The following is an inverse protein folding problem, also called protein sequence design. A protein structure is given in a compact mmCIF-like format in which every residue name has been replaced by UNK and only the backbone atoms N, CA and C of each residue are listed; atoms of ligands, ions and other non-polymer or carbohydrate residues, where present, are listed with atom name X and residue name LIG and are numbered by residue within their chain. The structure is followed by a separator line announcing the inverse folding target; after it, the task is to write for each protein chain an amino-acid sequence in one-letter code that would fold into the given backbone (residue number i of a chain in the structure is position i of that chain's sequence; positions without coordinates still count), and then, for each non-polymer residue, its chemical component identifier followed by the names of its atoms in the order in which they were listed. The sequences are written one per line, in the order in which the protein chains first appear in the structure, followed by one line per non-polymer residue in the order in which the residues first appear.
data_IF_984697502514
#
_entry.id   IF_984697502514
#
_cell.length_a   1.000
_cell.length_b   1.000
_cell.length_c   1.000
_cell.angle_alpha   90.00
_cell.angle_beta   90.00
_cell.angle_gamma   90.00
#
_symmetry.space_group_name_H-M   'P 1'
#
loop_
_entity.id
_entity.type
_entity.pdbx_description
1 polymer ?
#
# COMPACT_ATOMS: atom_id res chain seq x y z
N UNK A 1 -13.94 -3.07 24.10
CA UNK A 1 -14.70 -2.93 23.44
C UNK A 1 -13.69 -2.92 21.58
N UNK A 2 -12.96 -2.41 21.86
CA UNK A 2 -12.14 -2.73 20.64
C UNK A 2 -10.86 -4.21 20.09
N UNK A 3 -11.11 -5.44 21.51
CA UNK A 3 -10.72 -6.42 21.68
C UNK A 3 -11.26 -7.48 20.80
N UNK A 4 -12.89 -7.23 20.81
CA UNK A 4 -13.81 -8.60 19.96
C UNK A 4 -13.65 -7.89 18.13
N UNK A 5 -13.20 -7.17 17.72
CA UNK A 5 -13.46 -6.47 16.26
C UNK A 5 -11.92 -6.89 15.21
N UNK A 6 -11.09 -6.66 16.06
CA UNK A 6 -9.44 -7.29 15.27
C UNK A 6 -9.62 -8.52 15.15
N UNK A 7 -9.82 -9.14 16.43
CA UNK A 7 -9.89 -10.78 16.31
C UNK A 7 -10.32 -11.32 15.11
N UNK A 8 -12.07 -10.82 14.87
CA UNK A 8 -12.68 -11.49 13.43
C UNK A 8 -12.22 -11.18 12.60
N UNK A 9 -11.28 -10.56 12.09
CA UNK A 9 -10.83 -10.25 10.87
C UNK A 9 -9.38 -11.37 10.51
N UNK A 10 -8.50 -11.13 11.67
CA UNK A 10 -7.11 -12.05 11.23
C UNK A 10 -8.12 -13.14 11.36
N UNK A 11 -9.22 -14.08 11.94
CA UNK A 11 -10.04 -14.79 11.46
C UNK A 11 -10.69 -15.14 10.12
N UNK A 12 -11.20 -13.82 9.17
CA UNK A 12 -11.57 -13.71 8.39
C UNK A 12 -10.24 -14.40 7.61
N UNK A 13 -8.83 -13.52 7.57
CA UNK A 13 -7.88 -14.17 6.63
C UNK A 13 -7.60 -15.65 7.27
N UNK A 14 -7.64 -16.14 8.27
CA UNK A 14 -7.11 -17.14 8.77
C UNK A 14 -8.50 -18.28 8.81
N UNK A 15 -9.32 -17.94 8.57
CA UNK A 15 -10.77 -18.82 8.54
C UNK A 15 -11.39 -19.43 10.03
N UNK A 16 -12.19 -18.87 10.57
CA UNK A 16 -12.96 -19.31 11.37
C UNK A 16 -14.38 -18.55 11.63
N UNK A 17 -15.33 -19.29 11.02
CA UNK A 17 -16.87 -18.80 11.47
C UNK A 17 -17.63 -19.41 12.69
N UNK A 18 -17.93 -19.42 13.66
CA UNK A 18 -18.97 -20.31 14.49
C UNK A 18 -20.36 -19.60 13.74
N UNK A 19 -21.09 -20.54 13.45
CA UNK A 19 -22.58 -20.58 13.43
C UNK A 19 -22.98 -19.79 14.83
N UNK A 20 -23.50 -18.79 14.58
CA UNK A 20 -24.54 -18.23 15.89
C UNK A 20 -26.04 -19.15 16.15
N UNK A 21 -26.28 -20.01 16.96
CA UNK A 21 -27.38 -20.42 17.16
C UNK A 21 -27.80 -19.54 18.34
N UNK A 22 -29.62 -19.20 18.34
CA UNK A 22 -30.19 -18.33 18.54
C UNK A 22 -30.58 -18.75 20.21
N UNK A 23 -30.16 -17.39 20.85
CA UNK A 23 -30.87 -17.45 22.56
C UNK A 23 -31.44 -16.34 22.55
N UNK A 24 -33.20 -15.85 22.47
CA UNK A 24 -33.45 -15.00 23.49
C UNK A 24 -33.95 -14.66 24.89
N UNK A 25 -34.06 -13.52 25.26
CA UNK A 25 -34.57 -13.59 26.36
C UNK A 25 -34.18 -11.90 27.40
N UNK A 26 -35.20 -11.62 27.18
CA UNK A 26 -35.66 -11.01 28.26
C UNK A 26 -35.09 -9.41 28.79
N UNK A 27 -36.04 -8.39 28.62
CA UNK A 27 -36.70 -7.47 29.59
C UNK A 27 -35.51 -6.30 30.34
N UNK A 28 -36.35 -5.17 29.80
CA UNK A 28 -36.23 -3.99 30.32
C UNK A 28 -36.29 -4.00 31.48
N UNK A 29 -35.58 -2.24 32.56
CA UNK A 29 -36.30 -1.86 33.35
C UNK A 29 -35.11 -0.17 33.44
N UNK A 30 -35.48 1.10 33.71
CA UNK A 30 -34.94 1.87 33.88
C UNK A 30 -34.37 2.49 34.46
N UNK A 31 -33.68 3.50 35.09
CA UNK A 31 -33.44 4.52 36.24
C UNK A 31 -33.50 5.90 35.90
N UNK A 32 -33.89 6.50 36.77
CA UNK A 32 -34.19 7.96 35.97
C UNK A 32 -33.40 8.95 37.15
N UNK A 33 -33.12 9.87 36.57
CA UNK A 33 -32.81 11.42 37.31
C UNK A 33 -32.16 11.68 38.24
N UNK A 34 -30.98 12.39 38.63
CA UNK A 34 -31.27 13.89 38.57
C UNK A 34 -29.75 14.45 39.98
N UNK A 35 -29.61 15.71 39.56
CA UNK A 35 -28.58 16.64 39.97
C UNK A 35 -27.38 16.56 40.83
N UNK A 36 -26.51 17.81 39.93
CA UNK A 36 -25.87 18.47 41.10
C UNK A 36 -25.37 19.29 40.14
N UNK A 37 -25.35 20.14 40.77
CA UNK A 37 -25.10 21.90 40.34
C UNK A 37 -24.06 22.32 39.87
N UNK A 38 -23.65 23.60 39.23
CA UNK A 38 -21.92 24.13 38.81
C UNK A 38 -21.58 24.67 40.61
N UNK A 39 -20.12 24.79 40.02
CA UNK A 39 -19.50 25.83 40.66
C UNK A 39 -18.32 26.55 39.71
N UNK A 40 -18.44 27.85 39.28
CA UNK A 40 -17.55 28.35 38.32
C UNK A 40 -15.99 29.35 39.34
N UNK A 41 -15.46 29.83 38.73
CA UNK A 41 -14.47 29.98 39.06
C UNK A 41 -14.12 31.51 39.08
N UNK A 42 -13.11 31.92 39.92
CA UNK A 42 -13.37 33.59 39.92
C UNK A 42 -11.95 34.32 38.51
N UNK A 43 -12.66 35.01 38.17
CA UNK A 43 -11.70 35.92 37.14
C UNK A 43 -10.93 36.91 37.86
N UNK A 44 -9.63 37.02 37.68
CA UNK A 44 -9.20 38.67 37.46
C UNK A 44 -9.02 38.66 36.33
N UNK A 45 -9.53 40.32 35.24
CA UNK A 45 -8.95 40.98 34.12
C UNK A 45 -8.12 41.80 34.16
N UNK A 46 -7.72 42.25 33.14
CA UNK A 46 -7.61 43.22 32.95
C UNK A 46 -7.87 43.67 31.84
N UNK A 47 -8.09 44.87 31.91
CA UNK A 47 -9.32 46.41 31.08
C UNK A 47 -8.44 46.89 30.06
N UNK A 48 -9.03 47.74 28.63
CA UNK A 48 -8.77 48.45 27.96
C UNK A 48 -10.00 48.08 26.52
N UNK A 49 -11.05 48.67 27.00
CA UNK A 49 -11.88 50.00 26.61
C UNK A 49 -11.11 50.35 24.52
N UNK A 50 -11.80 50.21 23.95
CA UNK A 50 -12.94 51.14 23.13
C UNK A 50 -12.49 52.34 22.54
N UNK A 51 -12.84 51.70 21.12
CA UNK A 51 -14.19 53.10 20.20
C UNK A 51 -14.22 52.12 19.15
N UNK A 52 -15.87 52.14 18.59
CA UNK A 52 -16.50 52.04 17.36
C UNK A 52 -16.80 52.96 17.23
N UNK A 53 -16.98 52.92 15.46
CA UNK A 53 -17.75 53.86 14.79
C UNK A 53 -18.02 53.57 13.66
N UNK A 54 -18.98 53.22 13.02
CA UNK A 54 -20.25 53.13 11.94
C UNK A 54 -19.61 54.31 10.79
N UNK A 55 -20.24 54.15 9.51
CA UNK A 55 -21.24 54.93 9.14
C UNK A 55 -21.48 54.59 7.81
N UNK A 56 -22.13 53.64 7.25
CA UNK A 56 -23.23 53.80 6.04
C UNK A 56 -22.78 54.34 4.51
N UNK A 57 -23.81 53.41 4.05
CA UNK A 57 -24.36 53.52 2.71
C UNK A 57 -23.26 54.51 1.37
N UNK A 58 -23.50 54.16 0.06
CA UNK A 58 -24.66 53.98 -1.06
C UNK A 58 -24.43 53.36 -2.16
N UNK A 59 -25.57 52.96 -2.55
CA UNK A 59 -25.26 52.82 -4.17
C UNK A 59 -25.75 52.05 -5.34
N UNK A 60 -26.76 51.34 -5.41
CA UNK A 60 -27.46 51.08 -6.50
C UNK A 60 -26.18 50.56 -7.90
N UNK A 61 -26.89 49.83 -8.98
CA UNK A 61 -28.36 49.16 -8.81
C UNK A 61 -28.05 48.38 -10.65
N UNK A 62 -28.85 46.75 -10.46
CA UNK A 62 -29.68 46.94 -11.85
C UNK A 62 -28.69 46.00 -13.10
N UNK A 63 -29.35 45.13 -13.70
CA UNK A 63 -30.43 44.16 -13.77
C UNK A 63 -30.33 43.02 -14.58
N UNK A 64 -31.53 41.95 -14.07
CA UNK A 64 -31.94 41.14 -15.00
C UNK A 64 -31.43 40.24 -16.25
N UNK A 65 -31.74 38.66 -15.70
CA UNK A 65 -32.62 37.71 -17.06
C UNK A 65 -33.77 37.79 -16.94
N UNK A 66 -34.28 37.44 -17.63
CA UNK A 66 -34.87 35.91 -18.26
C UNK A 66 -34.83 35.43 -19.52
N UNK A 67 -35.36 34.42 -20.01
CA UNK A 67 -35.95 33.32 -19.66
C UNK A 67 -36.16 32.12 -20.63
N UNK A 68 -36.90 30.84 -20.37
CA UNK A 68 -36.57 30.00 -20.38
C UNK A 68 -37.62 29.66 -21.78
N UNK A 69 -37.82 28.53 -22.89
CA UNK A 69 -38.37 27.71 -23.24
C UNK A 69 -37.86 26.76 -24.37
N UNK A 70 -38.89 25.53 -23.84
CA UNK A 70 -38.92 24.50 -24.17
C UNK A 70 -38.89 24.38 -26.20
N UNK A 71 -38.73 22.68 -27.06
CA UNK A 71 -39.82 22.43 -27.84
C UNK A 71 -39.09 21.12 -28.26
N UNK A 72 -39.98 19.74 -28.12
CA UNK A 72 -39.33 18.16 -28.38
C UNK A 72 -39.22 17.88 -30.46
N UNK A 73 -38.92 17.22 -30.57
CA UNK A 73 -39.20 16.22 -31.63
C UNK A 73 -38.36 14.80 -31.54
N UNK A 74 -39.29 14.11 -31.62
CA UNK A 74 -39.18 12.30 -31.49
C UNK A 74 -38.12 11.69 -32.78
N UNK A 75 -37.56 10.80 -32.75
CA UNK A 75 -37.48 10.01 -34.06
C UNK A 75 -36.47 8.48 -33.67
N UNK A 76 -37.70 7.48 -33.85
CA UNK A 76 -37.04 6.37 -33.19
C UNK A 76 -36.25 5.27 -34.62
N UNK A 77 -35.37 5.02 -34.06
CA UNK A 77 -35.05 3.54 -35.13
C UNK A 77 -34.28 2.38 -34.67
N UNK A 78 -34.60 1.34 -34.85
CA UNK A 78 -34.01 0.42 -34.52
C UNK A 78 -32.42 -0.13 -34.89
N UNK A 79 -31.98 -1.38 -34.03
CA UNK A 79 -31.04 -2.53 -34.01
C UNK A 79 -29.71 -2.92 -34.99
N UNK A 80 -28.70 -3.11 -34.88
CA UNK A 80 -29.12 -3.74 -33.72
C UNK A 80 -27.17 -4.01 -33.42
N UNK A 81 -26.84 -4.88 -31.91
CA UNK A 81 -25.79 -4.90 -31.48
C UNK A 81 -24.75 -6.04 -32.19
N UNK A 82 -23.30 -5.40 -31.70
CA UNK A 82 -22.51 -6.33 -31.58
C UNK A 82 -22.05 -7.11 -30.72
N UNK A 83 -22.05 -8.24 -30.69
CA UNK A 83 -20.94 -9.62 -29.78
C UNK A 83 -19.61 -8.61 -30.01
N UNK A 84 -18.43 -8.09 -29.11
CA UNK A 84 -17.23 -8.37 -29.39
C UNK A 84 -16.58 -9.05 -28.28
N UNK A 85 -15.96 -10.47 -28.56
CA UNK A 85 -15.06 -10.71 -27.63
C UNK A 85 -13.76 -10.30 -28.04
N UNK A 86 -13.18 -9.43 -26.93
CA UNK A 86 -12.21 -8.69 -26.62
C UNK A 86 -11.07 -9.61 -26.62
N UNK A 87 -10.21 -9.94 -27.61
CA UNK A 87 -9.11 -10.45 -27.19
C UNK A 87 -8.09 -9.20 -26.99
N UNK A 88 -7.66 -8.81 -25.66
CA UNK A 88 -6.70 -8.38 -25.91
C UNK A 88 -5.08 -8.89 -26.01
N UNK A 89 -4.37 -7.97 -26.31
CA UNK A 89 -2.69 -8.53 -26.72
C UNK A 89 -2.21 -9.09 -25.52
N UNK A 90 -1.82 -10.21 -25.50
CA UNK A 90 -0.56 -10.17 -24.26
C UNK A 90 0.50 -9.76 -24.68
N UNK A 91 1.53 -8.43 -24.01
CA UNK A 91 2.29 -7.83 -24.00
C UNK A 91 3.46 -8.86 -23.30
N UNK A 92 4.62 -9.30 -24.71
CA UNK A 92 5.29 -10.15 -24.33
C UNK A 92 6.28 -9.74 -23.00
N UNK A 93 6.63 -10.91 -22.10
CA UNK A 93 8.14 -10.88 -21.39
C UNK A 93 9.22 -10.69 -22.35
N UNK A 94 9.53 -9.66 -22.14
CA UNK A 94 11.16 -9.73 -23.33
C UNK A 94 11.94 -10.69 -22.44
N UNK A 95 12.40 -12.03 -23.39
CA UNK A 95 13.52 -12.50 -23.76
C UNK A 95 13.88 -12.20 -24.67
N UNK A 96 15.36 -10.92 -24.71
CA UNK A 96 16.17 -10.67 -25.71
C UNK A 96 17.11 -11.83 -26.17
N UNK A 97 17.25 -12.47 -27.27
CA UNK A 97 18.61 -12.62 -27.44
C UNK A 97 18.83 -11.77 -28.69
N UNK A 98 20.71 -11.01 -28.82
CA UNK A 98 20.64 -10.33 -29.87
C UNK A 98 21.78 -11.20 -30.71
N UNK A 99 21.86 -11.20 -31.94
CA UNK A 99 22.91 -11.59 -32.70
C UNK A 99 23.41 -10.32 -33.36
N UNK A 100 24.99 -10.36 -32.87
CA UNK A 100 25.52 -9.21 -33.28
C UNK A 100 25.70 -9.01 -35.12
N UNK A 101 25.47 -7.69 -35.62
CA UNK A 101 26.26 -7.16 -36.66
C UNK A 101 26.36 -5.47 -36.68
N UNK A 102 27.73 -5.77 -36.42
CA UNK A 102 28.86 -4.28 -36.53
C UNK A 102 28.43 -3.27 -37.55
N UNK A 103 27.94 -1.90 -37.51
CA UNK A 103 28.62 -0.90 -38.02
C UNK A 103 29.60 0.28 -37.60
N UNK A 104 30.41 0.81 -37.97
CA UNK A 104 31.50 1.42 -37.28
C UNK A 104 30.60 3.05 -37.75
N UNK A 105 30.43 4.30 -36.75
CA UNK A 105 30.54 5.76 -37.14
C UNK A 105 31.25 6.14 -35.73
N UNK A 106 31.58 7.44 -35.83
CA UNK A 106 32.39 8.51 -35.15
C UNK A 106 31.67 9.68 -34.51
N UNK A 107 32.36 9.53 -33.16
CA UNK A 107 32.20 10.83 -31.83
C UNK A 107 31.48 11.91 -32.15
N UNK A 108 31.04 12.03 -30.44
CA UNK A 108 31.44 13.40 -30.07
C UNK A 108 30.54 12.78 -28.74
N UNK A 109 31.16 13.55 -27.64
CA UNK A 109 31.68 12.68 -25.86
C UNK A 109 30.27 12.22 -25.52
N UNK A 110 30.14 11.04 -25.21
CA UNK A 110 29.06 10.78 -24.41
C UNK A 110 29.69 10.29 -23.13
N UNK A 111 29.31 10.81 -21.93
CA UNK A 111 29.78 10.26 -20.89
C UNK A 111 28.71 9.04 -20.50
N UNK A 112 30.16 7.89 -20.30
CA UNK A 112 29.53 6.35 -20.76
C UNK A 112 28.33 6.06 -19.72
N UNK A 113 27.40 6.21 -19.91
CA UNK A 113 26.07 5.90 -19.48
C UNK A 113 26.01 4.45 -19.81
N UNK A 114 26.76 3.65 -18.83
CA UNK A 114 26.71 2.60 -19.07
C UNK A 114 25.20 1.80 -18.74
N UNK A 115 24.41 1.22 -19.82
CA UNK A 115 22.96 0.70 -19.37
C UNK A 115 23.63 -0.43 -18.90
N UNK A 116 22.92 -1.05 -17.81
CA UNK A 116 22.77 -2.17 -16.90
C UNK A 116 22.00 -3.08 -17.93
N UNK A 117 22.82 -3.84 -18.30
CA UNK A 117 22.37 -5.13 -19.09
C UNK A 117 22.72 -6.13 -17.53
N UNK A 118 21.35 -6.83 -16.90
CA UNK A 118 21.56 -7.80 -16.45
C UNK A 118 22.52 -8.89 -16.42
N UNK A 119 23.77 -9.33 -15.57
CA UNK A 119 24.34 -10.42 -15.67
C UNK A 119 23.14 -11.59 -15.77
N UNK A 120 22.71 -12.15 -16.72
CA UNK A 120 21.58 -12.75 -16.97
C UNK A 120 22.76 -14.80 -16.19
N UNK A 121 23.91 -14.31 -16.34
CA UNK A 121 24.44 -15.61 -15.56
C UNK A 121 24.41 -16.21 -14.51
N UNK A 122 23.76 -15.09 -13.22
CA UNK A 122 23.38 -15.25 -12.04
C UNK A 122 21.64 -15.66 -12.22
N UNK A 123 21.12 -16.17 -13.00
CA UNK A 123 19.89 -17.04 -12.81
C UNK A 123 19.84 -18.37 -12.01
N UNK A 124 21.01 -18.92 -12.13
CA UNK A 124 21.50 -20.54 -12.05
C UNK A 124 21.29 -20.21 -10.34
N UNK A 125 21.40 -19.33 -9.32
CA UNK A 125 22.19 -19.22 -8.56
C UNK A 125 20.52 -18.67 -7.16
N UNK A 126 19.52 -18.17 -7.65
CA UNK A 126 18.49 -17.58 -7.56
C UNK A 126 16.91 -18.59 -7.32
N UNK A 127 16.29 -18.46 -5.55
CA UNK A 127 15.58 -19.17 -5.77
C UNK A 127 14.12 -18.78 -6.32
N UNK A 128 13.46 -19.59 -7.11
CA UNK A 128 12.56 -19.27 -8.02
C UNK A 128 11.22 -19.92 -7.27
N UNK A 129 10.06 -19.06 -7.60
CA UNK A 129 8.20 -19.56 -7.12
C UNK A 129 8.24 -21.01 -7.56
N UNK A 130 7.51 -21.47 -6.95
CA UNK A 130 6.97 -22.91 -7.13
C UNK A 130 5.71 -23.09 -6.82
N UNK A 131 4.49 -23.70 -7.31
CA UNK A 131 3.33 -24.09 -6.95
C UNK A 131 3.48 -25.77 -6.50
N UNK A 132 2.66 -25.88 -5.49
CA UNK A 132 1.80 -27.19 -5.42
C UNK A 132 1.65 -28.41 -6.47
N UNK A 133 0.92 -29.46 -5.94
CA UNK A 133 -0.03 -30.09 -6.77
C UNK A 133 -1.29 -29.14 -7.16
N UNK A 134 -1.85 -28.77 -6.37
CA UNK A 134 -3.13 -28.25 -5.65
C UNK A 134 -3.14 -26.64 -6.93
N UNK A 135 -1.88 -26.30 -7.49
CA UNK A 135 -1.75 -25.23 -8.07
C UNK A 135 -1.40 -23.82 -7.47
N UNK A 136 -1.68 -23.98 -6.13
CA UNK A 136 -1.04 -22.82 -4.86
C UNK A 136 0.42 -22.95 -4.71
N UNK A 137 0.57 -21.60 -4.42
CA UNK A 137 2.33 -21.44 -4.80
C UNK A 137 2.94 -21.82 -2.79
N UNK A 138 3.72 -22.19 -2.75
CA UNK A 138 4.51 -22.72 -2.07
C UNK A 138 5.66 -21.90 -1.48
N UNK A 139 5.75 -21.50 -0.26
CA UNK A 139 6.94 -21.18 0.36
C UNK A 139 8.22 -21.82 0.34
N UNK A 140 9.20 -21.73 -0.35
CA UNK A 140 10.21 -22.75 -0.41
C UNK A 140 11.24 -22.85 0.71
N UNK A 141 11.05 -21.77 1.71
CA UNK A 141 12.43 -21.78 2.95
C UNK A 141 12.08 -22.75 3.97
N UNK A 142 12.88 -23.11 4.14
CA UNK A 142 12.91 -24.39 5.52
C UNK A 142 12.36 -23.58 6.96
N UNK A 143 12.57 -22.33 6.83
CA UNK A 143 12.12 -21.17 7.76
C UNK A 143 10.69 -21.13 8.15
N UNK A 144 10.00 -21.56 6.73
CA UNK A 144 8.97 -21.34 7.02
C UNK A 144 7.93 -22.75 7.90
N UNK A 145 7.05 -21.64 8.18
CA UNK A 145 5.78 -22.89 8.86
C UNK A 145 4.52 -22.13 8.60
N UNK A 146 3.42 -22.96 7.72
CA UNK A 146 2.28 -21.91 7.59
C UNK A 146 1.37 -22.25 9.08
N UNK A 147 0.57 -21.53 9.30
CA UNK A 147 -0.57 -20.65 10.48
C UNK A 147 -0.90 -22.01 10.35
N UNK A 148 -1.11 -22.83 11.45
CA UNK A 148 -2.08 -23.91 11.42
C UNK A 148 -3.92 -22.95 12.44
N UNK A 149 -4.62 -23.88 12.04
CA UNK A 149 -5.88 -23.71 12.63
C UNK A 149 -5.51 -23.63 14.44
N UNK A 150 -5.44 -24.48 14.90
CA UNK A 150 -4.53 -24.11 16.17
C UNK A 150 -4.24 -23.29 17.02
N UNK A 151 -2.98 -22.90 16.11
CA UNK A 151 -2.14 -22.23 16.34
C UNK A 151 -2.68 -20.23 16.68
N UNK A 152 -3.62 -20.65 15.50
CA UNK A 152 -4.61 -19.36 15.10
C UNK A 152 -5.61 -18.92 15.97
N UNK A 153 -5.76 -19.96 16.32
CA UNK A 153 -7.15 -20.02 17.92
C UNK A 153 -6.31 -19.75 19.34
N UNK A 154 -4.99 -20.37 19.23
CA UNK A 154 -4.06 -20.22 20.59
C UNK A 154 -3.90 -18.30 20.55
N UNK A 155 -3.16 -18.32 19.42
CA UNK A 155 -2.75 -16.90 19.11
C UNK A 155 -4.12 -15.82 19.57
N UNK A 156 -4.91 -15.93 18.63
CA UNK A 156 -6.64 -15.07 19.03
C UNK A 156 -7.18 -14.98 20.37
N UNK A 157 -7.37 -16.25 21.18
CA UNK A 157 -7.69 -16.90 22.30
C UNK A 157 -6.98 -16.19 24.11
N UNK A 158 -5.60 -17.16 23.37
CA UNK A 158 -4.72 -17.07 24.91
C UNK A 158 -3.15 -16.03 24.69
N UNK A 159 -3.37 -15.00 24.26
CA UNK A 159 -2.27 -14.30 24.14
C UNK A 159 -2.44 -12.95 24.89
N UNK A 160 -1.98 -12.13 25.58
CA UNK A 160 -1.96 -10.75 25.82
C UNK A 160 -1.48 -9.70 24.56
N UNK A 161 -2.68 -9.14 24.20
CA UNK A 161 -2.44 -7.89 24.10
C UNK A 161 -1.50 -7.08 24.70
N UNK A 162 0.29 -6.85 24.21
CA UNK A 162 0.97 -5.71 24.81
C UNK A 162 1.06 -4.42 24.30
N UNK A 163 0.28 -3.75 23.07
CA UNK A 163 0.40 -3.33 22.03
C UNK A 163 0.36 -1.70 22.38
N UNK A 164 -0.36 -1.62 23.71
CA UNK A 164 -0.64 -0.23 24.86
C UNK A 164 -0.79 0.85 24.27
N UNK A 165 -1.31 0.37 22.54
CA UNK A 165 -1.66 1.86 21.95
C UNK A 165 -2.51 2.82 22.65
N UNK A 166 -2.23 4.07 22.59
CA UNK A 166 -2.91 5.59 23.43
C UNK A 166 -4.42 5.32 23.06
N UNK A 167 -5.35 4.61 23.87
CA UNK A 167 -6.45 5.24 23.90
C UNK A 167 -6.50 7.10 23.28
N UNK A 168 -6.40 7.68 23.85
CA UNK A 168 -6.40 9.25 24.03
C UNK A 168 -5.90 9.92 22.72
N UNK A 169 -6.53 10.86 21.66
CA UNK A 169 -6.29 11.04 20.65
C UNK A 169 -5.08 12.07 21.26
N UNK A 170 -4.93 12.93 22.07
CA UNK A 170 -3.93 13.57 22.59
C UNK A 170 -2.50 12.85 22.44
N UNK A 171 -2.63 11.98 23.41
CA UNK A 171 -1.20 10.95 23.45
C UNK A 171 -0.84 10.76 21.94
N UNK A 172 -1.70 10.20 21.00
CA UNK A 172 -1.19 9.40 20.04
C UNK A 172 -0.70 11.16 18.70
N UNK A 173 -1.37 12.18 19.38
CA UNK A 173 -1.13 13.03 18.58
C UNK A 173 1.10 13.78 18.85
N UNK A 174 1.05 13.38 19.92
CA UNK A 174 2.30 13.25 20.59
C UNK A 174 3.42 12.37 20.43
N UNK A 175 2.86 10.96 20.37
CA UNK A 175 3.65 10.09 20.20
C UNK A 175 4.05 9.79 18.68
N UNK A 176 2.76 9.83 17.66
CA UNK A 176 2.56 9.43 16.19
C UNK A 176 2.36 10.80 15.90
N UNK A 177 2.55 12.00 15.60
CA UNK A 177 1.83 12.88 14.73
C UNK A 177 1.83 12.53 13.29
N UNK A 178 0.64 13.03 12.80
CA UNK A 178 0.46 13.13 11.51
C UNK A 178 0.72 14.24 10.63
N UNK A 179 1.71 14.63 10.17
CA UNK A 179 2.41 15.37 9.37
C UNK A 179 1.93 15.65 7.88
N UNK A 180 1.37 16.63 7.82
CA UNK A 180 0.93 17.45 5.89
C UNK A 180 2.07 17.43 5.02
N UNK A 181 1.94 15.87 4.20
CA UNK A 181 2.91 15.90 2.86
C UNK A 181 3.52 17.54 2.80
N UNK A 182 4.47 17.52 1.98
CA UNK A 182 5.10 18.75 1.62
C UNK A 182 4.20 18.77 0.13
N UNK A 183 3.92 17.89 -0.87
CA UNK A 183 3.37 17.96 -1.93
C UNK A 183 1.84 18.65 -1.95
N UNK A 184 0.98 18.66 -0.60
CA UNK A 184 -0.18 19.18 -0.72
C UNK A 184 -0.24 20.78 -0.24
N UNK A 185 1.15 21.70 0.16
CA UNK A 185 1.21 22.60 0.42
C UNK A 185 2.40 22.99 -1.01
N UNK A 186 3.12 22.47 -1.66
CA UNK A 186 4.21 22.78 -2.56
C UNK A 186 4.12 21.29 -3.54
N UNK A 187 3.02 21.66 -4.53
CA UNK A 187 2.71 20.74 -5.56
C UNK A 187 4.15 20.66 -6.47
N UNK A 188 4.69 21.79 -6.73
CA UNK A 188 5.43 21.78 -7.77
C UNK A 188 7.02 21.43 -7.31
N UNK A 189 7.29 21.12 -6.19
CA UNK A 189 8.85 20.04 -5.90
C UNK A 189 8.39 18.89 -6.34
N UNK A 190 7.16 18.33 -6.80
CA UNK A 190 7.60 16.69 -6.82
C UNK A 190 8.36 16.41 -8.47
N UNK A 191 8.79 15.68 -7.90
CA UNK A 191 9.89 14.58 -8.99
C UNK A 191 10.84 15.72 -9.32
N UNK A 192 11.37 16.87 -8.76
CA UNK A 192 12.46 17.66 -8.59
C UNK A 192 13.76 17.15 -7.92
N UNK A 193 14.46 15.93 -7.42
CA UNK A 193 14.92 15.27 -7.05
C UNK A 193 16.49 15.45 -7.57
N UNK A 194 16.47 16.22 -8.92
CA UNK A 194 17.82 15.85 -9.77
C UNK A 194 18.20 14.49 -9.64
N UNK A 195 19.85 14.10 -9.25
CA UNK A 195 20.21 12.78 -9.02
C UNK A 195 19.34 11.82 -7.93
N UNK A 196 18.68 12.61 -7.09
CA UNK A 196 18.16 12.29 -5.98
C UNK A 196 17.20 11.04 -5.79
N UNK A 197 16.91 10.77 -5.11
CA UNK A 197 15.63 9.70 -4.42
C UNK A 197 15.14 10.50 -3.43
N UNK A 198 13.33 10.29 -3.02
CA UNK A 198 12.78 11.44 -1.94
C UNK A 198 12.10 9.98 -1.39
N UNK A 199 11.65 9.95 -0.17
CA UNK A 199 10.40 9.15 0.02
C UNK A 199 9.76 10.08 1.40
N UNK A 200 8.35 10.01 0.71
CA UNK A 200 7.25 9.95 2.15
C UNK A 200 6.52 8.75 2.42
N UNK A 201 6.85 8.85 3.72
CA UNK A 201 5.76 7.59 4.28
C UNK A 201 4.40 8.23 4.50
N UNK A 202 3.28 7.36 3.89
CA UNK A 202 2.18 7.71 3.68
C UNK A 202 1.03 6.77 5.38
N UNK A 203 1.84 5.79 5.77
CA UNK A 203 1.54 5.46 6.86
C UNK A 203 1.40 3.62 6.41
N UNK A 204 1.97 2.81 7.64
CA UNK A 204 1.60 1.21 7.23
C UNK A 204 3.11 1.18 6.63
N UNK A 205 2.30 0.43 5.42
CA UNK A 205 3.44 -0.15 4.23
C UNK A 205 3.49 1.06 2.90
N UNK A 206 2.42 2.00 3.21
CA UNK A 206 2.64 2.81 2.06
C UNK A 206 3.42 4.27 1.99
N UNK A 207 4.16 3.67 0.84
CA UNK A 207 5.40 5.06 1.04
C UNK A 207 5.05 6.00 -0.60
N UNK A 208 5.62 6.84 -0.69
CA UNK A 208 5.30 7.52 -1.67
C UNK A 208 6.71 7.53 -2.17
N UNK A 209 7.75 7.07 -3.29
CA UNK A 209 8.89 7.22 -3.85
C UNK A 209 9.05 8.04 -5.26
N UNK A 210 9.83 8.79 -4.99
CA UNK A 210 10.40 9.78 -6.43
C UNK A 210 11.89 9.56 -6.14
N UNK A 211 12.51 9.08 -7.16
CA UNK A 211 13.62 9.03 -8.12
C UNK A 211 13.41 8.52 -9.65
N UNK A 212 14.41 9.09 -10.24
CA UNK A 212 14.89 9.02 -11.69
C UNK A 212 13.70 9.05 -12.02
N UNK A 213 13.07 10.32 -12.27
CA UNK A 213 12.15 10.89 -13.07
C UNK A 213 10.70 10.36 -12.91
N UNK A 214 10.02 9.52 -11.92
CA UNK A 214 9.39 8.65 -11.68
C UNK A 214 8.84 9.05 -10.16
N UNK A 215 7.84 8.87 -9.96
CA UNK A 215 7.09 9.01 -8.92
C UNK A 215 5.91 7.70 -8.32
N UNK A 216 6.25 7.03 -7.20
CA UNK A 216 5.47 5.63 -7.53
C UNK A 216 5.21 5.48 -5.80
N UNK A 217 4.04 4.40 -5.55
CA UNK A 217 3.60 3.90 -4.47
C UNK A 217 3.62 2.53 -4.30
N UNK A 218 3.99 2.19 -3.03
CA UNK A 218 4.23 0.96 -2.32
C UNK A 218 2.62 0.54 -1.47
N UNK A 219 2.05 -0.46 -1.54
CA UNK A 219 0.66 -1.25 -1.28
C UNK A 219 -0.08 0.36 -0.40
N UNK A 220 -0.71 1.03 -1.20
CA UNK A 220 -1.60 1.87 -1.10
C UNK A 220 -2.99 1.44 -0.23
N UNK A 221 -2.66 2.07 1.31
CA UNK A 221 -4.22 2.13 1.20
C UNK A 221 -4.62 3.78 2.68
N UNK A 222 -5.20 3.84 1.45
CA UNK A 222 -6.19 5.50 2.21
C UNK A 222 -7.06 4.92 2.81
N UNK A 223 -8.17 4.00 2.89
CA UNK A 223 -9.13 3.57 3.57
C UNK A 223 -8.48 3.28 5.32
N UNK A 224 -10.01 3.55 5.54
CA UNK A 224 -9.96 3.51 7.60
C UNK A 224 -9.77 2.35 8.25
N UNK A 225 -10.49 1.13 7.58
CA UNK A 225 -9.89 -0.41 7.45
C UNK A 225 -9.38 -0.99 6.61
N UNK A 226 -8.26 -1.97 7.36
CA UNK A 226 -7.48 -2.81 6.35
C UNK A 226 -8.74 -4.11 6.44
N UNK A 227 -9.94 -4.07 6.03
CA UNK A 227 -10.90 -5.18 6.04
C UNK A 227 -11.95 -5.55 4.64
N UNK A 228 -12.45 -6.48 4.43
CA UNK A 228 -13.58 -6.84 3.30
C UNK A 228 -14.59 -5.98 2.91
N UNK A 229 -14.66 -5.16 4.50
CA UNK A 229 -16.06 -4.60 4.84
C UNK A 229 -15.15 -3.17 5.80
N UNK A 230 -15.59 -1.92 5.23
CA UNK A 230 -15.35 -0.63 6.28
C UNK A 230 -15.67 -0.68 7.59
N UNK A 231 -17.03 -1.79 7.54
CA UNK A 231 -18.10 -1.56 9.36
C UNK A 231 -17.18 -2.31 10.17
N UNK A 232 -16.44 -3.84 9.32
CA UNK A 232 -15.49 -4.45 10.50
C UNK A 232 -13.66 -5.19 10.41
N UNK A 233 -13.14 -5.61 11.16
CA UNK A 233 -12.17 -5.47 11.07
C UNK A 233 -11.05 -4.25 11.43
N UNK A 234 -9.69 -3.85 11.41
CA UNK A 234 -8.56 -3.49 11.70
C UNK A 234 -8.71 -2.65 11.28
N UNK A 235 -9.27 -1.23 12.13
CA UNK A 235 -9.39 -0.39 12.05
C UNK A 235 -7.89 0.71 11.85
N UNK A 236 -7.22 1.46 11.41
CA UNK A 236 -6.07 2.65 11.81
C UNK A 236 -6.33 3.56 12.62
N UNK A 237 -5.33 3.45 13.84
CA UNK A 237 -5.32 4.72 14.69
C UNK A 237 -4.88 5.79 14.45
N UNK A 238 -4.15 5.84 13.45
CA UNK A 238 -3.59 7.26 12.75
C UNK A 238 -3.93 7.29 10.83
N UNK A 239 -4.73 8.15 11.23
CA UNK A 239 -5.43 8.56 9.85
C UNK A 239 -4.07 8.67 8.69
N UNK A 240 -5.05 8.28 7.33
CA UNK A 240 -3.54 9.03 6.37
C UNK A 240 -3.02 9.70 6.04
N UNK A 241 -2.20 10.86 6.06
CA UNK A 241 -1.69 12.19 5.87
C UNK A 241 -2.37 12.93 5.01
N UNK A 242 -2.71 12.55 3.84
CA UNK A 242 -3.16 12.54 3.02
C UNK A 242 -4.52 12.11 1.89
N UNK A 243 -5.22 12.76 1.81
CA UNK A 243 -6.66 12.06 0.53
C UNK A 243 -5.63 11.58 -0.78
N UNK A 244 -6.34 10.45 -1.65
CA UNK A 244 -5.88 10.35 -3.00
C UNK A 244 -6.14 11.28 -3.86
N UNK A 245 -6.86 12.42 -3.97
CA UNK A 245 -7.03 13.35 -4.75
C UNK A 245 -5.80 14.36 -4.50
N UNK A 246 -5.27 14.52 -2.85
CA UNK A 246 -4.33 15.37 -2.68
C UNK A 246 -2.91 14.97 -3.12
N UNK A 247 -2.53 13.81 -3.75
CA UNK A 247 -1.14 12.82 -4.61
C UNK A 247 -1.17 13.91 -5.88
N UNK A 248 0.48 13.55 -5.65
CA UNK A 248 0.95 14.31 -7.49
C UNK A 248 0.38 13.58 -8.06
N UNK A 249 0.78 13.27 -9.56
CA UNK A 249 0.79 12.78 -10.48
C UNK A 249 2.00 11.17 -10.38
N UNK A 250 0.91 9.82 -9.88
CA UNK A 250 1.60 8.69 -9.89
C UNK A 250 1.94 7.75 -11.28
N UNK A 251 3.18 7.65 -11.54
CA UNK A 251 3.30 6.90 -12.85
C UNK A 251 3.10 5.69 -12.52
N UNK A 252 2.92 5.05 -11.13
CA UNK A 252 3.28 3.39 -10.94
C UNK A 252 2.58 3.18 -9.45
N UNK A 253 2.45 1.92 -9.38
CA UNK A 253 1.89 1.78 -8.06
C UNK A 253 2.94 -0.02 -7.93
N UNK A 254 3.29 -0.19 -6.82
CA UNK A 254 3.97 -1.65 -6.78
C UNK A 254 3.04 -2.62 -5.45
N UNK A 255 2.58 -3.87 -5.67
CA UNK A 255 1.67 -4.55 -4.85
C UNK A 255 2.48 -5.55 -4.41
N UNK A 256 3.15 -5.88 -2.92
CA UNK A 256 3.64 -7.01 -2.71
C UNK A 256 2.99 -8.09 -2.66
N UNK A 257 1.95 -8.35 -1.91
CA UNK A 257 1.04 -9.02 -1.73
C UNK A 257 -0.60 -8.48 -1.30
N UNK A 258 -1.38 -9.56 -1.58
CA UNK A 258 -2.98 -9.57 -1.07
C UNK A 258 -3.44 -9.53 -0.11
N UNK A 259 -2.88 -9.31 1.13
CA UNK A 259 -3.79 -8.91 2.25
C UNK A 259 -4.06 -7.08 2.49
N UNK A 260 -5.06 -7.41 3.49
CA UNK A 260 -5.89 -6.00 3.16
C UNK A 260 -5.80 -4.99 3.53
N UNK A 261 -4.32 -5.27 4.15
CA UNK A 261 -3.80 -3.78 4.76
C UNK A 261 -2.58 -3.45 3.13
N UNK A 262 -2.39 -4.11 3.09
CA UNK A 262 -1.21 -3.80 1.45
C UNK A 262 -2.18 -3.89 -0.01
N UNK A 263 -3.65 -4.49 -0.09
CA UNK A 263 -4.34 -3.95 -1.10
C UNK A 263 -5.67 -3.91 -1.00
N UNK A 264 -5.78 -2.83 -0.79
CA UNK A 264 -7.02 -2.03 -0.68
C UNK A 264 -7.75 -2.11 -1.50
N UNK A 265 -9.27 -2.67 -1.83
CA UNK A 265 -9.99 -2.16 -2.85
C UNK A 265 -10.46 -0.60 -3.15
N UNK A 266 -10.69 0.10 -2.07
CA UNK A 266 -11.15 1.31 -2.24
C UNK A 266 -10.14 2.18 -2.81
N UNK A 267 -8.63 1.91 -2.34
CA UNK A 267 -8.02 2.84 -2.49
C UNK A 267 -7.21 2.48 -3.67
N UNK A 268 -7.16 0.85 -4.72
CA UNK A 268 -7.48 0.54 -5.73
C UNK A 268 -8.17 1.87 -6.87
N UNK A 269 -9.68 1.62 -6.08
CA UNK A 269 -10.60 2.02 -6.96
C UNK A 269 -10.20 3.40 -7.09
N UNK A 270 -10.18 3.84 -6.03
CA UNK A 270 -9.71 6.03 -6.30
C UNK A 270 -8.78 6.51 -6.71
N UNK A 271 -7.44 5.32 -6.76
CA UNK A 271 -6.59 5.83 -7.64
C UNK A 271 -6.83 5.76 -9.36
N UNK A 272 -7.60 4.64 -9.44
CA UNK A 272 -7.89 4.28 -11.30
C UNK A 272 -9.00 5.30 -11.69
N UNK A 273 -9.88 5.54 -10.82
CA UNK A 273 -10.70 6.44 -10.97
C UNK A 273 -9.89 8.16 -11.73
N UNK A 274 -9.15 8.05 -10.68
CA UNK A 274 -8.37 9.17 -10.98
C UNK A 274 -7.17 9.41 -12.07
N UNK A 275 -5.94 8.66 -11.63
CA UNK A 275 -5.36 8.47 -13.11
C UNK A 275 -5.44 7.51 -13.87
N UNK A 276 -6.63 6.59 -14.02
CA UNK A 276 -7.05 5.63 -15.57
C UNK A 276 -5.42 4.80 -15.83
N UNK A 277 -5.59 4.89 -16.96
CA UNK A 277 -4.72 3.97 -17.65
C UNK A 277 -2.84 4.90 -17.97
N UNK A 278 -2.95 6.17 -17.45
CA UNK A 278 -1.49 6.78 -17.58
C UNK A 278 -1.07 5.90 -16.10
N UNK A 279 -2.03 5.39 -14.88
CA UNK A 279 -1.09 4.87 -14.06
C UNK A 279 -0.87 3.36 -13.96
N UNK A 280 0.53 3.08 -14.06
CA UNK A 280 1.17 1.64 -14.17
C UNK A 280 0.66 0.84 -12.96
N UNK A 281 0.65 -0.32 -12.92
CA UNK A 281 0.26 -1.42 -11.75
C UNK A 281 1.45 -2.59 -11.33
N UNK A 282 2.13 -2.78 -10.92
CA UNK A 282 3.13 -3.82 -10.69
C UNK A 282 2.57 -4.78 -9.60
N UNK A 283 2.20 -6.27 -10.16
CA UNK A 283 1.62 -7.00 -8.74
C UNK A 283 2.21 -8.19 -9.30
N UNK A 284 2.00 -8.78 -8.03
CA UNK A 284 2.48 -10.54 -7.92
C UNK A 284 1.23 -11.61 -8.93
N UNK A 285 1.87 -12.63 -9.30
CA UNK A 285 1.86 -13.56 -10.03
C UNK A 285 0.00 -13.69 -10.00
N UNK A 286 -0.79 -13.79 -10.59
CA UNK A 286 -2.26 -14.59 -10.09
C UNK A 286 -2.80 -13.18 -9.60
N UNK A 287 -2.99 -12.26 -9.57
CA UNK A 287 -3.27 -11.22 -9.31
C UNK A 287 -4.10 -10.00 -10.64
N UNK A 288 -3.54 -10.62 -11.79
CA UNK A 288 -3.72 -9.56 -12.99
C UNK A 288 -5.81 -9.11 -13.09
N UNK A 289 -6.01 -10.36 -12.70
CA UNK A 289 -7.76 -10.48 -13.46
C UNK A 289 -8.14 -10.08 -11.96
N UNK A 290 -7.80 -10.18 -10.56
CA UNK A 290 -8.32 -9.20 -10.08
C UNK A 290 -8.39 -7.54 -10.16
N UNK A 291 -7.05 -7.11 -10.49
CA UNK A 291 -6.99 -5.84 -11.04
C UNK A 291 -7.51 -5.33 -12.36
N UNK A 292 -7.85 -5.95 -13.10
CA UNK A 292 -8.80 -5.84 -14.10
C UNK A 292 -10.07 -5.79 -13.88
N UNK A 293 -10.69 -6.62 -12.79
CA UNK A 293 -12.28 -6.53 -12.49
C UNK A 293 -12.31 -5.24 -11.39
N UNK A 294 -11.37 -4.85 -10.69
CA UNK A 294 -11.48 -3.30 -10.01
C UNK A 294 -11.28 -2.24 -11.55
N UNK A 295 -11.16 -2.25 -12.34
CA UNK A 295 -10.86 -1.70 -13.90
C UNK A 295 -9.94 -0.88 -14.11
N UNK A 296 -8.60 -1.80 -13.66
CA UNK A 296 -7.59 -1.69 -13.88
C UNK A 296 -6.82 -2.00 -15.49
N UNK A 297 -6.16 -1.15 -16.46
CA UNK A 297 -6.20 -1.62 -17.45
C UNK A 297 -4.94 -1.67 -17.85
N UNK A 298 -3.70 -0.92 -17.46
CA UNK A 298 -2.18 -0.79 -17.40
C UNK A 298 -1.78 -1.60 -16.12
N UNK A 299 -1.63 -2.84 -16.12
CA UNK A 299 -1.63 -4.08 -15.12
C UNK A 299 -0.28 -4.79 -15.88
N UNK A 300 0.49 -4.68 -15.31
CA UNK A 300 1.88 -6.30 -15.28
C UNK A 300 2.33 -6.79 -13.81
N UNK A 301 2.02 -8.29 -14.67
CA UNK A 301 2.01 -9.55 -13.81
C UNK A 301 3.13 -9.96 -13.73
N UNK A 302 3.90 -10.16 -12.43
CA UNK A 302 4.99 -10.64 -12.53
C UNK A 302 5.72 -11.83 -11.52
N UNK A 303 6.33 -12.71 -11.86
CA UNK A 303 6.95 -13.92 -11.43
C UNK A 303 8.32 -13.37 -10.57
N UNK A 304 8.47 -13.69 -10.09
CA UNK A 304 10.12 -13.37 -8.91
C UNK A 304 10.73 -13.54 -10.18
N UNK A 305 11.89 -12.54 -9.73
CA UNK A 305 13.05 -12.15 -11.04
C UNK A 305 12.62 -11.62 -12.42
N UNK A 306 11.21 -11.78 -12.54
CA UNK A 306 10.85 -10.79 -13.49
C UNK A 306 10.92 -9.40 -13.10
N UNK A 307 11.08 -8.75 -14.24
CA UNK A 307 11.41 -7.41 -14.70
C UNK A 307 10.36 -6.21 -15.71
N UNK A 308 10.34 -5.62 -15.46
CA UNK A 308 8.78 -4.46 -16.48
C UNK A 308 9.49 -3.14 -16.06
N UNK A 309 9.39 -2.15 -17.23
CA UNK A 309 9.38 -0.95 -16.67
C UNK A 309 8.19 0.13 -16.87
N UNK A 310 8.24 1.34 -16.59
CA UNK A 310 6.71 1.82 -17.26
C UNK A 310 7.00 2.79 -18.42
N UNK A 311 6.00 2.69 -19.43
CA UNK A 311 6.55 2.99 -20.80
C UNK A 311 6.49 4.20 -20.81
N UNK A 312 7.74 4.75 -21.53
CA UNK A 312 8.18 6.10 -21.59
C UNK A 312 9.78 6.42 -20.72
N UNK A 313 9.65 5.26 -19.89
CA UNK A 313 10.78 5.55 -18.66
C UNK A 313 11.46 4.12 -18.56
N UNK A 314 11.95 3.67 -19.78
CA UNK A 314 12.60 2.48 -20.02
C UNK A 314 13.83 1.85 -19.35
N UNK A 315 14.85 3.26 -18.53
CA UNK A 315 15.70 3.22 -17.87
C UNK A 315 15.71 3.21 -16.47
N UNK A 316 14.25 2.54 -15.75
CA UNK A 316 13.90 2.22 -14.83
C UNK A 316 13.35 0.90 -14.63
N UNK A 317 13.80 0.22 -14.15
CA UNK A 317 13.43 -1.80 -14.00
C UNK A 317 12.83 -1.37 -12.69
N UNK A 318 11.72 -2.00 -12.51
CA UNK A 318 10.92 -2.58 -11.58
C UNK A 318 11.15 -4.36 -11.43
N UNK A 319 11.34 -4.91 -10.32
CA UNK A 319 11.61 -6.36 -10.42
C UNK A 319 10.96 -7.07 -9.50
N UNK A 320 10.41 -7.56 -9.50
CA UNK A 320 9.48 -8.70 -8.18
C UNK A 320 10.40 -9.49 -7.58
N UNK A 321 11.26 -9.49 -6.25
CA UNK A 321 11.94 -10.14 -5.85
C UNK A 321 11.40 -11.29 -4.55
N UNK A 322 11.79 -12.54 -4.22
CA UNK A 322 11.49 -12.93 -3.20
C UNK A 322 11.25 -12.45 -1.70
N UNK A 323 10.21 -12.52 -1.24
CA UNK A 323 10.05 -12.27 0.57
C UNK A 323 9.51 -13.68 1.01
N UNK A 324 9.29 -14.00 2.65
CA UNK A 324 8.84 -14.78 3.23
C UNK A 324 7.15 -14.35 3.59
N UNK A 325 6.46 -15.09 2.93
CA UNK A 325 5.45 -14.42 3.59
C UNK A 325 4.20 -15.52 2.91
N UNK A 326 2.87 -14.85 2.87
CA UNK A 326 1.48 -15.76 2.11
C UNK A 326 0.59 -14.43 1.33
N UNK A 327 -1.06 -15.47 0.76
CA UNK A 327 -1.50 -14.73 0.22
C UNK A 327 -2.90 -14.59 0.53
N UNK A 328 -3.73 -14.30 1.13
CA UNK A 328 -5.29 -14.84 1.13
C UNK A 328 -6.37 -13.37 1.11
N UNK A 329 -7.33 -13.53 0.93
CA UNK A 329 -8.36 -12.31 0.70
C UNK A 329 -9.64 -13.08 1.16
N UNK A 330 -9.84 -14.64 0.65
CA UNK A 330 -11.32 -15.33 0.98
C UNK A 330 -10.95 -16.83 1.94
N UNK A 331 -11.89 -17.85 2.07
CA UNK A 331 -11.59 -18.71 2.88
C UNK A 331 -10.83 -19.94 1.85
N UNK A 332 -10.93 -19.51 0.90
CA UNK A 332 -10.55 -20.60 -0.51
C UNK A 332 -9.45 -20.18 -0.99
N UNK A 333 -8.69 -19.27 -1.11
CA UNK A 333 -8.07 -18.78 -2.08
C UNK A 333 -6.49 -18.70 -1.14
N UNK A 334 -6.07 -18.90 -0.39
CA UNK A 334 -4.81 -18.82 0.56
C UNK A 334 -3.51 -19.73 -0.75
N UNK A 335 -2.79 -18.54 -1.10
CA UNK A 335 -1.38 -19.00 -1.79
C UNK A 335 -1.79 -18.86 -3.31
N UNK A 336 -2.97 -18.81 -3.62
CA UNK A 336 -3.16 -18.55 -5.46
C UNK A 336 -3.07 -17.65 -5.82
N UNK A 337 -2.30 -16.20 -5.09
CA UNK A 337 -1.45 -15.45 -5.67
C UNK A 337 -0.05 -15.42 -4.97
N UNK A 338 1.01 -14.74 -5.90
CA UNK A 338 2.33 -14.92 -5.39
C UNK A 338 2.36 -13.72 -3.86
N UNK A 339 2.81 -13.29 -3.48
CA UNK A 339 4.16 -12.83 -2.70
C UNK A 339 4.98 -12.08 -2.92
N UNK A 340 5.76 -11.38 -2.44
CA UNK A 340 7.16 -10.60 -2.61
C UNK A 340 7.53 -9.23 -1.78
N UNK A 341 8.51 -9.20 -2.72
CA UNK A 341 9.54 -7.52 -2.53
C UNK A 341 9.60 -7.00 -3.95
N UNK A 342 10.10 -5.69 -3.61
CA UNK A 342 9.97 -4.81 -4.74
C UNK A 342 11.55 -4.43 -5.07
N UNK A 343 12.55 -4.67 -6.27
CA UNK A 343 14.11 -3.79 -6.68
C UNK A 343 13.53 -3.39 -7.50
N UNK A 344 13.52 -1.79 -7.51
CA UNK A 344 13.16 -0.29 -8.45
C UNK A 344 15.20 0.43 -8.55
N UNK A 345 14.99 -0.44 -9.80
CA UNK A 345 16.42 0.49 -10.58
C UNK A 345 16.31 1.08 -11.45
N UNK A 346 17.03 2.77 -11.32
CA UNK A 346 17.30 3.74 -12.02
C UNK A 346 18.49 3.99 -12.11
N UNK A 347 18.91 5.08 -12.89
CA UNK A 347 20.23 4.83 -13.50
C UNK A 347 21.07 6.06 -12.35
N UNK A 348 20.39 6.27 -11.65
CA UNK A 348 20.71 7.50 -10.58
C UNK A 348 20.73 6.32 -8.98
N UNK A 349 19.62 5.79 -8.87
CA UNK A 349 19.17 5.70 -7.42
C UNK A 349 18.44 4.00 -7.47
N UNK A 350 18.69 3.31 -6.50
CA UNK A 350 18.57 1.97 -6.42
C UNK A 350 17.25 2.02 -4.85
N UNK A 351 16.04 1.20 -5.23
CA UNK A 351 15.19 1.68 -3.81
C UNK A 351 14.92 -0.19 -3.72
N UNK A 352 14.57 -0.61 -2.67
CA UNK A 352 14.09 -1.83 -2.13
C UNK A 352 12.70 -1.52 -1.35
N UNK A 353 11.62 -2.64 -1.61
CA UNK A 353 10.67 -2.40 -0.65
C UNK A 353 10.52 -4.09 -0.29
N UNK A 354 10.74 -4.40 1.09
CA UNK A 354 10.05 -5.54 1.20
C UNK A 354 8.91 -6.52 1.43
N UNK A 355 8.02 -5.55 1.43
CA UNK A 355 6.75 -5.98 1.48
C UNK A 355 6.69 -6.75 2.55
N UNK A 356 5.44 -7.41 3.20
CA UNK A 356 5.53 -8.16 4.55
C UNK A 356 6.57 -9.35 4.30
N UNK A 357 7.29 -9.87 5.20
CA UNK A 357 7.88 -10.76 5.13
C UNK A 357 8.73 -11.49 6.53
N UNK A 358 8.91 -12.75 6.77
CA UNK A 358 9.99 -13.38 8.01
C UNK A 358 10.95 -13.48 7.19
N UNK A 359 12.37 -13.48 7.85
CA UNK A 359 13.68 -13.18 7.34
C UNK A 359 14.01 -14.96 6.39
N UNK A 360 14.57 -14.41 5.85
CA UNK A 360 14.62 -15.82 4.95
C UNK A 360 16.20 -15.42 4.07
N UNK A 361 16.69 -16.98 3.18
CA UNK A 361 18.21 -16.37 2.46
C UNK A 361 18.10 -15.27 1.24
N UNK A 362 16.43 -15.13 1.03
CA UNK A 362 16.49 -14.52 -0.65
C UNK A 362 16.92 -12.92 -0.42
N UNK A 363 17.14 -11.93 0.30
CA UNK A 363 17.82 -10.63 0.86
C UNK A 363 19.10 -10.59 0.34
N UNK A 364 20.15 -11.90 1.19
CA UNK A 364 21.55 -11.90 0.40
C UNK A 364 21.47 -12.19 -1.39
N UNK A 365 20.48 -12.97 -1.81
CA UNK A 365 20.21 -13.02 -3.31
C UNK A 365 20.21 -12.05 -3.79
N UNK A 366 18.84 -11.19 -3.46
CA UNK A 366 18.40 -9.31 -3.74
C UNK A 366 20.18 -8.68 -3.75
N UNK A 367 20.58 -8.60 -2.44
CA UNK A 367 21.52 -7.43 -1.99
C UNK A 367 22.84 -8.20 -3.23
N UNK A 368 23.28 -9.28 -3.35
CA UNK A 368 24.39 -9.75 -4.34
C UNK A 368 23.79 -9.18 -5.41
N UNK A 369 22.84 -9.58 -6.23
CA UNK A 369 22.18 -9.55 -7.63
C UNK A 369 22.03 -7.92 -8.20
N UNK A 370 21.86 -7.29 -6.84
CA UNK A 370 21.33 -5.44 -7.63
C UNK A 370 21.78 -4.49 -6.26
N UNK A 371 22.52 -5.27 -5.61
CA UNK A 371 22.68 -3.99 -4.38
C UNK A 371 24.18 -3.39 -4.92
N UNK A 372 24.43 -2.10 -4.11
CA UNK A 372 23.94 -1.89 -3.14
C UNK A 372 22.60 -0.64 -3.48
N UNK A 373 21.95 -0.80 -2.64
CA UNK A 373 20.56 -0.38 -2.50
C UNK A 373 20.72 0.87 -2.18
N UNK A 374 20.28 2.29 -2.58
CA UNK A 374 20.13 3.51 -1.77
C UNK A 374 19.24 3.72 -0.68
N UNK A 375 18.09 3.47 -0.89
CA UNK A 375 17.45 3.19 0.68
C UNK A 375 16.26 2.03 0.81
N UNK A 376 15.92 1.48 1.51
CA UNK A 376 15.09 0.12 1.50
C UNK A 376 14.09 0.87 2.44
N UNK A 377 12.78 0.05 2.22
CA UNK A 377 11.60 0.01 3.18
C UNK A 377 11.46 -1.43 3.56
N UNK A 378 11.45 -1.62 4.94
CA UNK A 378 11.61 -2.46 5.61
C UNK A 378 10.49 -2.54 7.11
N UNK A 379 9.72 -3.54 6.85
CA UNK A 379 8.97 -3.24 8.49
C UNK A 379 9.77 -4.28 9.68
N UNK A 380 8.83 -3.26 10.68
CA UNK A 380 9.25 -3.85 11.53
C UNK A 380 8.43 -3.66 12.33
N UNK A 381 7.20 -3.76 12.11
CA UNK A 381 5.88 -4.04 13.53
C UNK A 381 5.15 -5.61 12.87
N UNK A 382 4.27 -5.84 13.63
CA UNK A 382 3.01 -7.18 13.24
C UNK A 382 4.10 -7.93 14.02
N UNK A 383 5.21 -8.20 15.03
CA UNK A 383 5.96 -9.35 15.07
C UNK A 383 5.79 -10.23 16.39
N UNK A 384 4.92 -9.62 17.40
CA UNK A 384 4.62 -10.55 18.23
C UNK A 384 2.90 -11.35 18.22
N UNK A 385 3.03 -12.73 18.67
CA UNK A 385 4.27 -13.02 19.50
C UNK A 385 5.02 -13.90 18.21
N UNK A 386 6.19 -14.50 19.00
CA UNK A 386 7.63 -14.51 17.96
C UNK A 386 7.03 -16.12 17.36
N UNK A 387 6.88 -16.74 18.57
CA UNK A 387 6.46 -18.16 18.01
C UNK A 387 5.31 -18.43 17.06
N UNK A 388 4.45 -17.43 16.50
CA UNK A 388 3.11 -17.51 15.98
C UNK A 388 4.21 -16.69 14.39
N UNK A 389 4.52 -15.27 14.65
CA UNK A 389 4.31 -14.57 13.82
C UNK A 389 5.91 -14.46 13.05
N UNK A 390 6.63 -14.49 13.07
CA UNK A 390 8.22 -14.76 13.02
C UNK A 390 8.74 -15.60 11.40
N UNK A 391 7.54 -16.65 11.21
CA UNK A 391 7.19 -17.47 10.08
C UNK A 391 6.96 -16.14 8.82
N UNK A 392 6.55 -15.21 9.33
CA UNK A 392 5.60 -14.36 8.00
C UNK A 392 5.76 -12.51 8.37
N UNK A 393 6.35 -12.30 9.56
CA UNK A 393 6.85 -11.00 10.06
C UNK A 393 8.20 -10.86 10.75
N UNK A 394 9.18 -10.21 10.31
CA UNK A 394 10.15 -9.84 10.90
C UNK A 394 10.35 -8.90 12.11
N UNK A 395 10.63 -9.38 12.99
CA UNK A 395 11.00 -8.09 14.22
C UNK A 395 11.98 -7.22 13.77
N UNK A 396 12.39 -6.19 14.71
CA UNK A 396 13.25 -5.43 14.55
C UNK A 396 14.78 -5.53 14.36
N UNK A 397 15.05 -6.57 14.83
CA UNK A 397 16.63 -7.13 14.87
C UNK A 397 16.81 -7.63 13.34
N UNK A 398 15.78 -8.99 13.27
CA UNK A 398 15.44 -9.84 11.55
C UNK A 398 15.34 -8.14 10.21
N UNK A 399 14.84 -7.04 10.91
CA UNK A 399 14.69 -5.83 10.01
C UNK A 399 16.49 -5.22 9.66
N UNK A 400 16.77 -5.31 10.34
CA UNK A 400 18.53 -4.46 10.42
C UNK A 400 19.54 -6.07 9.67
N UNK A 401 18.92 -6.88 10.05
CA UNK A 401 19.68 -8.09 8.94
C UNK A 401 19.04 -7.77 7.78
N UNK A 402 18.14 -7.94 7.17
CA UNK A 402 17.69 -7.85 6.04
C UNK A 402 18.47 -6.49 5.05
N UNK A 403 17.98 -5.39 6.16
CA UNK A 403 18.99 -4.28 5.94
C UNK A 403 20.57 -4.23 5.42
N UNK A 404 21.27 -4.92 6.29
CA UNK A 404 22.46 -5.71 5.60
C UNK A 404 22.42 -6.58 4.25
N UNK A 405 21.91 -7.34 4.74
CA UNK A 405 21.62 -8.55 3.17
C UNK A 405 21.45 -8.29 2.30
N UNK A 406 20.49 -6.67 1.78
CA UNK A 406 20.22 -5.93 0.88
C UNK A 406 20.97 -5.45 0.41
N UNK A 407 22.57 -5.12 1.26
CA UNK A 407 23.43 -4.04 0.95
C UNK A 407 22.61 -3.22 1.01
N UNK A 408 21.83 -2.21 1.67
CA UNK A 408 21.27 -1.14 1.40
C UNK A 408 21.73 0.36 2.34
N UNK A 409 22.16 1.10 1.72
CA UNK A 409 22.78 2.38 2.35
C UNK A 409 21.83 3.18 3.58
N UNK A 410 20.75 3.11 3.31
CA UNK A 410 19.79 3.65 4.08
C UNK A 410 18.33 2.43 4.60
N UNK A 411 18.01 2.21 5.53
CA UNK A 411 16.34 1.79 5.93
C UNK A 411 15.20 2.87 6.47
N UNK A 412 14.12 3.16 5.85
CA UNK A 412 12.96 3.54 6.36
C UNK A 412 12.30 2.34 6.97
N UNK A 413 11.70 2.27 7.65
CA UNK A 413 10.49 1.72 8.90
C UNK A 413 9.22 1.87 8.31
N UNK A 414 8.77 0.50 8.27
CA UNK A 414 7.47 0.73 7.38
C UNK A 414 6.44 -0.59 8.72
N UNK A 415 5.19 -0.53 7.86
CA UNK A 415 4.47 -1.75 8.76
C UNK A 415 4.00 -1.34 10.01
N UNK A 416 4.56 -0.64 10.83
CA UNK A 416 4.12 -0.01 12.06
C UNK A 416 3.25 1.30 12.61
N UNK A 417 2.81 1.63 13.44
CA UNK A 417 2.61 3.20 13.76
C UNK A 417 1.08 3.37 13.60
N UNK A 418 0.30 2.13 12.82
CA UNK A 418 -0.76 2.94 12.00
C UNK A 418 -2.23 1.62 12.25
N UNK A 419 -1.87 0.86 12.15
CA UNK A 419 -2.71 -0.49 12.50
C UNK A 419 -2.13 -1.30 13.69
N UNK A 420 -3.23 -1.80 14.71
CA UNK A 420 -2.94 -2.76 15.60
C UNK A 420 -2.93 -4.60 14.75
N UNK A 421 -2.00 -4.83 14.45
CA UNK A 421 -2.12 -5.99 13.84
C UNK A 421 -1.43 -7.42 14.40
N UNK A 422 -0.82 -7.05 15.32
CA UNK A 422 -0.46 -8.14 16.54
C UNK A 422 -0.43 -7.60 18.03
N UNK A 423 0.34 -8.34 18.46
CA UNK A 423 0.76 -8.22 20.00
C UNK A 423 1.61 -7.52 20.79
N UNK A 424 2.85 -6.77 19.95
CA UNK A 424 3.94 -5.70 20.19
C UNK A 424 3.53 -4.80 20.92
N UNK A 425 4.83 -4.36 21.79
CA UNK A 425 4.71 -3.13 22.50
C UNK A 425 4.41 -1.76 22.00
#
# INVERSE_FOLDING_TARGET
MVRGRALWSCCLQLGALPSAVCCAGGKSQPFNSSCWRAAEPPRRGWSGTMEEEEEEEDGTAQGQRPGSSQKKMDKKTEEPAPSASSQYPKEAVRKHHSSDRGSRGSDSSRASRKSFRLDYRLEEDVTKSKRGKDGRFVNPWPTWKSPTLPNVLKWCFMEKDNSNVPSSKQELAIELPVVTPFFVQNPEWVGKTGTGLRVTWLGHASVMVEMDELVFLTDPIFSQRASPVQLMGPKRFRPPPCTVDQLPKIDAVVISHTHYDHLDYNSVKSLNERFGSELRWFVPLGLLEWMQRCGCENVIELDWWEENCVPGHDAVTFVFTPSQHWCKRTVTDDNKVLWGSWSVLGPWNRFFFAGDTGYCVAFEQIGKRFGPFDLAAIPIGAYEPRWFMKHQHVDPEEAVRIHIDVQAKKSVAIHWGTFALANEE
#
